data_IF_144429490962
#
_entry.id   IF_144429490962
#
_cell.length_a   1.000
_cell.length_b   1.000
_cell.length_c   1.000
_cell.angle_alpha   90.00
_cell.angle_beta   90.00
_cell.angle_gamma   90.00
#
_symmetry.space_group_name_H-M   'P 1'
#
loop_
_entity.id
_entity.type
_entity.pdbx_description
1 polymer ?
#
# COMPACT_ATOMS: atom_id res chain seq x y z
N UNK A 1 -8.19 -6.26 -12.53
CA UNK A 1 -7.19 -5.60 -13.14
C UNK A 1 -6.58 -4.68 -11.66
N UNK A 2 -6.90 -4.40 -10.35
CA UNK A 2 -6.48 -3.36 -9.29
C UNK A 2 -5.69 -4.82 -8.62
N UNK A 3 -6.33 -6.00 -8.18
CA UNK A 3 -5.78 -6.81 -7.79
C UNK A 3 -4.47 -7.38 -8.22
N UNK A 4 -4.32 -7.41 -9.59
CA UNK A 4 -3.09 -7.92 -10.15
C UNK A 4 -2.05 -6.66 -10.32
N UNK A 5 -2.10 -5.26 -10.52
CA UNK A 5 -1.34 -4.23 -10.31
C UNK A 5 -1.00 -4.17 -8.58
N UNK A 6 -1.59 -4.25 -8.00
CA UNK A 6 -1.30 -4.28 -6.36
C UNK A 6 -0.33 -5.88 -5.83
N UNK A 7 -0.71 -6.49 -6.10
CA UNK A 7 -0.44 -7.97 -5.84
C UNK A 7 1.09 -8.35 -5.90
N UNK A 8 2.02 -7.99 -7.08
CA UNK A 8 3.44 -7.75 -7.30
C UNK A 8 3.80 -7.24 -6.71
N UNK A 9 3.96 -5.32 -6.37
CA UNK A 9 4.66 -4.57 -5.25
C UNK A 9 4.42 -4.87 -4.00
N UNK A 10 3.35 -5.70 -3.53
CA UNK A 10 3.44 -6.23 -2.02
C UNK A 10 4.18 -7.79 -1.96
N UNK A 11 3.90 -8.57 -3.15
CA UNK A 11 4.89 -9.52 -2.36
C UNK A 11 6.50 -9.45 -2.79
N UNK A 12 6.74 -8.53 -3.66
CA UNK A 12 8.23 -8.01 -3.70
C UNK A 12 8.25 -7.34 -2.30
N UNK A 13 7.94 -6.62 -2.02
CA UNK A 13 8.07 -5.72 -0.71
C UNK A 13 8.00 -7.00 0.28
N UNK A 14 7.28 -7.67 0.04
CA UNK A 14 7.32 -8.71 1.61
C UNK A 14 8.34 -9.52 1.62
N UNK A 15 8.66 -9.68 0.46
CA UNK A 15 9.94 -10.65 0.34
C UNK A 15 11.50 -9.75 0.99
N UNK A 16 11.43 -8.56 0.54
CA UNK A 16 12.43 -7.78 0.73
C UNK A 16 12.75 -7.29 2.46
N UNK A 17 11.41 -7.51 2.84
CA UNK A 17 11.19 -7.10 3.98
C UNK A 17 11.94 -8.53 5.12
N UNK A 18 11.36 -9.62 4.81
CA UNK A 18 11.69 -10.73 4.86
C UNK A 18 13.32 -10.91 5.14
N UNK A 19 13.89 -10.66 4.08
CA UNK A 19 14.75 -10.57 4.01
C UNK A 19 16.04 -9.58 4.40
N UNK A 20 15.29 -8.53 4.62
CA UNK A 20 16.02 -7.27 5.14
C UNK A 20 16.73 -8.14 6.61
N UNK A 21 16.57 -8.89 7.27
CA UNK A 21 17.33 -9.55 8.58
C UNK A 21 18.55 -9.56 8.46
N UNK A 22 19.53 -8.94 9.04
CA UNK A 22 21.04 -8.90 8.85
C UNK A 22 21.60 -10.31 9.69
N UNK A 23 22.54 -11.01 9.49
CA UNK A 23 23.49 -12.04 9.57
C UNK A 23 23.55 -11.94 10.91
N UNK A 24 24.23 -10.79 11.84
CA UNK A 24 24.03 -11.16 13.02
C UNK A 24 22.72 -11.38 14.26
N UNK A 25 21.91 -10.95 13.76
CA UNK A 25 20.45 -10.87 14.27
C UNK A 25 20.03 -12.18 14.17
N UNK A 26 20.58 -13.11 13.36
CA UNK A 26 20.10 -14.09 12.55
C UNK A 26 21.01 -15.74 13.22
N UNK A 27 22.36 -14.96 13.85
CA UNK A 27 23.40 -15.23 14.51
C UNK A 27 23.07 -15.22 16.13
N UNK A 28 22.59 -14.72 16.52
CA UNK A 28 21.83 -14.55 17.86
C UNK A 28 20.58 -14.90 17.72
N UNK A 29 19.53 -14.98 17.33
CA UNK A 29 18.44 -16.71 16.91
C UNK A 29 19.50 -17.64 17.22
N UNK A 30 20.18 -18.09 16.40
CA UNK A 30 20.44 -19.68 16.53
C UNK A 30 21.11 -19.75 17.85
N UNK A 31 21.84 -18.76 18.39
CA UNK A 31 22.67 -18.99 19.44
C UNK A 31 21.73 -18.91 20.34
N UNK A 32 20.82 -19.12 20.98
CA UNK A 32 19.36 -18.96 20.94
C UNK A 32 18.98 -19.92 21.17
N UNK A 33 19.42 -20.80 20.21
CA UNK A 33 18.55 -22.20 19.78
C UNK A 33 17.07 -22.45 19.03
N UNK A 34 16.96 -21.11 18.83
CA UNK A 34 15.25 -20.87 18.10
C UNK A 34 15.17 -21.49 17.01
N UNK A 35 13.70 -22.19 17.42
CA UNK A 35 13.11 -22.72 15.67
C UNK A 35 12.97 -21.86 14.72
N UNK A 36 13.10 -22.21 13.81
CA UNK A 36 12.55 -21.59 12.25
C UNK A 36 11.60 -20.74 12.38
N UNK A 37 10.11 -21.21 13.44
CA UNK A 37 9.25 -20.38 13.62
C UNK A 37 9.27 -19.23 14.56
N UNK A 38 9.69 -19.53 15.59
CA UNK A 38 10.58 -18.38 16.53
C UNK A 38 11.18 -17.16 15.63
N UNK A 39 12.01 -17.85 14.87
CA UNK A 39 12.71 -17.05 13.83
C UNK A 39 12.28 -15.91 13.04
N UNK A 40 11.23 -16.51 12.70
CA UNK A 40 9.63 -15.89 11.30
C UNK A 40 9.27 -15.25 12.50
N UNK A 41 8.78 -15.28 13.54
CA UNK A 41 7.71 -14.46 14.05
C UNK A 41 8.32 -13.37 15.16
N UNK A 42 9.31 -14.04 16.13
CA UNK A 42 10.01 -12.60 16.62
C UNK A 42 10.53 -12.05 15.94
N UNK A 43 11.68 -11.98 14.78
CA UNK A 43 12.50 -11.42 14.20
C UNK A 43 12.29 -10.96 12.83
N UNK A 44 12.21 -11.22 12.00
CA UNK A 44 11.66 -11.33 10.35
C UNK A 44 10.48 -10.95 10.15
N UNK A 45 8.93 -11.07 10.69
CA UNK A 45 8.00 -10.36 10.84
C UNK A 45 8.03 -8.97 11.36
N UNK A 46 8.20 -9.07 12.56
CA UNK A 46 8.45 -7.12 13.35
C UNK A 46 9.33 -6.62 11.97
N UNK A 47 10.61 -7.04 11.95
CA UNK A 47 11.49 -6.05 10.59
C UNK A 47 10.76 -5.90 9.14
N UNK A 48 9.39 -6.80 8.71
CA UNK A 48 9.10 -6.99 7.56
C UNK A 48 8.28 -5.85 8.09
N UNK A 49 7.55 -5.67 9.14
CA UNK A 49 6.62 -4.03 9.00
C UNK A 49 6.43 -3.01 8.12
N UNK A 50 7.65 -1.85 8.29
CA UNK A 50 7.82 -1.35 7.47
C UNK A 50 8.17 -1.41 6.35
N UNK A 51 8.70 -2.37 5.47
CA UNK A 51 8.69 -2.79 4.09
C UNK A 51 6.84 -3.00 3.77
N UNK A 52 5.94 -3.82 4.74
CA UNK A 52 4.68 -4.00 4.05
C UNK A 52 3.91 -3.17 4.29
N UNK A 53 4.54 -2.02 5.36
CA UNK A 53 3.00 -0.88 5.13
C UNK A 53 4.14 0.36 4.21
N UNK A 54 5.05 0.16 3.83
CA UNK A 54 5.61 1.37 2.64
C UNK A 54 4.83 0.87 1.36
N UNK A 55 4.48 -0.70 1.13
CA UNK A 55 3.68 -1.37 -0.09
C UNK A 55 2.62 -0.93 -0.05
N UNK A 56 1.90 -1.24 0.94
CA UNK A 56 0.50 -0.62 0.92
C UNK A 56 0.52 0.48 1.04
N UNK A 57 1.08 1.62 1.26
CA UNK A 57 0.85 3.16 0.81
C UNK A 57 0.78 3.07 -0.86
N UNK A 58 1.84 2.49 -1.45
CA UNK A 58 1.98 2.85 -2.92
C UNK A 58 0.67 1.54 -3.17
N UNK A 59 0.66 0.88 -2.70
CA UNK A 59 -0.71 -0.09 -3.15
C UNK A 59 -2.27 0.60 -3.25
N UNK A 60 -2.50 1.45 -2.65
CA UNK A 60 -3.27 2.09 -2.08
C UNK A 60 -3.63 2.95 -3.46
N UNK A 61 -2.63 3.91 -3.86
CA UNK A 61 -2.57 5.00 -5.01
C UNK A 61 -2.83 3.92 -6.13
N UNK A 62 -1.47 2.77 -6.01
CA UNK A 62 -2.17 1.79 -7.59
C UNK A 62 -3.71 1.35 -7.53
N UNK A 63 -4.44 1.03 -6.20
CA UNK A 63 -6.02 0.43 -6.17
C UNK A 63 -6.51 1.72 -6.67
N UNK A 64 -6.59 2.85 -6.28
CA UNK A 64 -7.21 3.99 -6.88
C UNK A 64 -6.81 4.19 -8.34
N UNK A 65 -6.17 4.63 -8.78
CA UNK A 65 -5.50 4.78 -10.25
C UNK A 65 -6.24 3.22 -10.74
N UNK A 66 -5.58 1.98 -10.68
CA UNK A 66 -6.36 1.14 -11.37
C UNK A 66 -8.16 0.64 -11.35
N UNK A 67 -8.56 1.14 -10.37
CA UNK A 67 -9.58 1.90 -10.16
C UNK A 67 -10.78 2.34 -11.15
N UNK A 68 -9.96 3.63 -11.39
CA UNK A 68 -10.34 4.63 -12.17
C UNK A 68 -10.35 4.15 -13.40
N UNK A 69 -9.12 3.65 -13.69
CA UNK A 69 -8.95 3.44 -15.21
C UNK A 69 -9.70 2.01 -15.57
N UNK A 70 -10.26 1.40 -14.75
CA UNK A 70 -11.03 0.36 -15.14
C UNK A 70 -12.11 0.24 -15.40
N UNK A 71 -12.69 1.90 -14.77
CA UNK A 71 -13.93 2.00 -14.89
C UNK A 71 -14.21 2.91 -16.03
N UNK A 72 -12.73 3.33 -16.43
CA UNK A 72 -13.45 4.24 -18.25
C UNK A 72 -13.43 2.92 -19.05
N UNK A 73 -12.77 1.83 -18.83
CA UNK A 73 -12.40 1.14 -20.20
C UNK A 73 -13.65 -0.29 -19.93
N UNK A 74 -14.23 -0.55 -19.00
CA UNK A 74 -15.55 -1.15 -18.32
C UNK A 74 -16.81 -0.78 -19.19
N UNK A 75 -17.74 -1.10 -18.58
CA UNK A 75 -18.76 -1.04 -18.82
C UNK A 75 -19.81 -0.89 -17.35
N UNK A 76 -19.41 -0.06 -16.40
CA UNK A 76 -19.87 0.10 -14.95
C UNK A 76 -20.70 1.42 -15.36
N UNK A 77 -22.51 1.32 -15.01
CA UNK A 77 -22.74 2.13 -14.54
C UNK A 77 -22.99 3.51 -13.71
N UNK A 78 -22.00 3.07 -12.88
CA UNK A 78 -21.44 3.70 -11.81
C UNK A 78 -20.14 3.62 -11.52
N UNK A 79 -19.71 4.93 -11.16
CA UNK A 79 -18.38 4.94 -10.65
C UNK A 79 -17.74 6.46 -10.92
N UNK A 80 -16.58 6.93 -10.39
CA UNK A 80 -15.39 8.18 -10.80
C UNK A 80 -15.35 7.88 -11.91
N UNK A 81 -14.34 7.11 -12.55
CA UNK A 81 -14.04 7.05 -13.55
C UNK A 81 -15.14 7.48 -15.12
N UNK A 82 -16.03 6.39 -14.93
CA UNK A 82 -17.67 6.45 -15.47
C UNK A 82 -17.79 7.93 -15.48
N UNK A 83 -18.01 8.49 -14.35
CA UNK A 83 -18.17 9.78 -14.57
C UNK A 83 -17.49 10.90 -15.34
N UNK A 84 -16.07 10.69 -15.24
CA UNK A 84 -15.01 10.98 -15.86
C UNK A 84 -15.27 11.51 -17.18
N UNK A 85 -15.23 9.94 -17.54
CA UNK A 85 -15.66 9.38 -19.14
C UNK A 85 -16.95 10.44 -19.86
N UNK A 86 -17.65 10.05 -19.44
CA UNK A 86 -19.10 10.67 -19.70
C UNK A 86 -19.38 11.77 -19.53
N UNK A 87 -18.92 12.75 -18.77
CA UNK A 87 -18.97 14.54 -18.73
C UNK A 87 -18.07 14.67 -19.46
N UNK A 88 -17.01 14.08 -19.72
CA UNK A 88 -15.56 14.58 -20.43
C UNK A 88 -16.64 14.35 -21.83
N UNK A 89 -17.59 13.54 -22.76
CA UNK A 89 -17.96 13.54 -23.74
C UNK A 89 -18.84 14.11 -23.60
N UNK A 90 -19.52 15.25 -23.01
CA UNK A 90 -20.89 16.49 -23.15
C UNK A 90 -19.99 17.11 -22.54
N UNK A 91 -17.96 17.61 -22.29
CA UNK A 91 -17.99 18.87 -22.49
C UNK A 91 -17.94 19.78 -20.80
N UNK A 92 -18.66 18.90 -20.18
CA UNK A 92 -18.55 19.52 -19.28
C UNK A 92 -17.62 19.54 -18.17
N UNK A 93 -16.92 20.30 -18.51
CA UNK A 93 -15.61 20.25 -17.73
C UNK A 93 -15.66 20.65 -16.45
N UNK A 94 -16.34 21.27 -16.02
CA UNK A 94 -16.74 21.46 -14.06
C UNK A 94 -16.65 20.31 -13.81
N UNK A 95 -17.58 19.46 -13.90
CA UNK A 95 -17.91 17.91 -13.32
C UNK A 95 -17.05 17.07 -13.37
N UNK A 96 -16.46 16.86 -14.72
CA UNK A 96 -14.61 16.54 -14.64
C UNK A 96 -13.60 16.76 -13.69
N UNK A 97 -13.40 17.75 -13.53
CA UNK A 97 -12.70 18.63 -12.27
C UNK A 97 -12.87 18.49 -11.02
N UNK A 98 -14.29 18.58 -11.14
CA UNK A 98 -14.84 18.15 -9.63
C UNK A 98 -14.59 16.48 -9.17
N UNK A 99 -14.54 16.02 -10.36
CA UNK A 99 -14.71 14.12 -9.80
C UNK A 99 -13.04 13.77 -9.40
N UNK A 100 -12.34 14.27 -10.42
CA UNK A 100 -10.51 14.50 -10.17
C UNK A 100 -10.30 14.76 -9.00
N UNK A 101 -10.82 16.28 -7.91
CA UNK A 101 -10.72 16.60 -6.83
C UNK A 101 -11.04 15.69 -5.78
N UNK A 102 -12.49 15.04 -5.98
CA UNK A 102 -12.95 14.13 -4.94
C UNK A 102 -11.92 12.48 -5.43
N UNK A 103 -11.57 12.10 -6.79
CA UNK A 103 -10.33 11.13 -6.08
C UNK A 103 -9.14 11.09 -5.83
N UNK A 104 -8.64 13.05 -5.68
CA UNK A 104 -7.62 12.79 -5.06
C UNK A 104 -7.63 13.18 -3.67
N UNK A 105 -8.58 13.62 -3.07
CA UNK A 105 -9.17 14.14 -1.36
C UNK A 105 -9.28 13.25 -1.03
N UNK A 106 -9.81 11.76 -1.40
CA UNK A 106 -10.35 10.13 -1.32
C UNK A 106 -8.89 9.35 -1.35
N UNK A 107 -8.05 9.82 -1.94
CA UNK A 107 -6.70 9.02 -2.39
C UNK A 107 -5.97 9.39 -1.12
N UNK A 108 -5.95 10.77 -1.05
CA UNK A 108 -5.14 12.23 0.10
C UNK A 108 -5.30 10.99 1.90
N UNK A 109 -6.83 10.79 1.54
CA UNK A 109 -7.23 10.33 3.24
C UNK A 109 -7.44 9.29 3.25
N UNK A 110 -6.95 7.98 2.48
CA UNK A 110 -6.71 6.58 2.51
C UNK A 110 -5.28 7.08 3.23
N UNK A 111 -4.46 7.43 1.85
CA UNK A 111 -2.82 7.76 2.37
C UNK A 111 -2.72 8.26 3.62
N UNK A 112 -3.07 8.89 4.30
CA UNK A 112 -3.37 9.66 5.48
C UNK A 112 -3.53 8.23 6.79
N UNK A 113 -4.31 8.03 6.60
CA UNK A 113 -4.88 6.79 7.43
C UNK A 113 -4.04 5.55 7.32
N UNK A 114 -3.37 5.23 6.68
CA UNK A 114 -2.11 3.87 6.64
C UNK A 114 -1.11 4.21 7.16
N UNK A 115 -0.47 5.88 7.14
CA UNK A 115 0.20 6.62 7.99
C UNK A 115 0.11 6.39 8.97
N UNK A 116 -0.89 6.79 9.21
CA UNK A 116 -2.10 6.85 11.18
C UNK A 116 -1.69 5.37 11.75
N UNK A 117 -2.14 4.44 10.79
CA UNK A 117 -1.78 2.90 11.15
C UNK A 117 -1.21 2.15 11.14
N UNK A 118 0.19 2.34 10.36
CA UNK A 118 1.82 2.43 10.50
C UNK A 118 2.52 3.03 11.65
N UNK A 119 2.10 3.98 12.21
CA UNK A 119 3.09 4.77 13.48
C UNK A 119 2.33 4.24 14.45
N UNK A 120 1.11 3.24 14.62
CA UNK A 120 0.09 2.45 15.88
C UNK A 120 0.85 1.37 15.46
N UNK A 121 1.51 0.94 14.75
CA UNK A 121 1.52 -0.63 14.55
C UNK A 121 3.55 -1.10 14.59
N UNK A 122 3.74 -0.01 14.16
CA UNK A 122 5.38 0.46 14.18
C UNK A 122 5.93 0.97 14.34
N UNK A 123 5.36 1.40 15.89
CA UNK A 123 6.11 2.32 16.58
C UNK A 123 7.67 2.41 16.94
N UNK A 124 7.52 1.26 17.43
CA UNK A 124 9.33 0.57 17.40
C UNK A 124 10.63 0.93 16.99
N UNK A 125 10.15 0.68 15.52
CA UNK A 125 10.85 0.99 13.82
C UNK A 125 11.68 2.18 14.05
N UNK A 126 12.79 2.69 13.92
CA UNK A 126 13.68 3.96 13.88
C UNK A 126 12.97 4.65 12.27
N UNK A 127 12.95 3.75 11.54
CA UNK A 127 12.41 4.95 10.27
C UNK A 127 10.75 5.69 10.79
N UNK A 128 10.49 5.35 11.55
CA UNK A 128 8.51 5.93 12.14
C UNK A 128 8.97 6.77 13.02
N UNK A 129 9.96 6.84 13.86
CA UNK A 129 10.36 7.91 14.68
C UNK A 129 11.46 8.88 14.63
N UNK A 130 12.11 8.86 13.48
CA UNK A 130 12.98 10.45 12.91
C UNK A 130 11.94 11.55 12.59
N UNK A 131 10.54 11.96 12.47
CA UNK A 131 9.70 12.54 12.02
C UNK A 131 9.18 13.25 13.48
#
# INVERSE_FOLDING_TARGET
VVVLMTFFPMLVATLAGLKAVGKLELELMHSYAAGYRRTLIDLRLPMAMPFIFSALKVNATLALIGAIVAEFFGSPTVGLGFRISTEAARMNMGLVWGAIVVAAVTGSVAYALLVQLERRVAFWHPSVRSK
#
